data_IF_245016683607
#
_entry.id   IF_245016683607
#
_cell.length_a   1.000
_cell.length_b   1.000
_cell.length_c   1.000
_cell.angle_alpha   90.00
_cell.angle_beta   90.00
_cell.angle_gamma   90.00
#
_symmetry.space_group_name_H-M   'P 1'
#
loop_
_entity.id
_entity.type
_entity.pdbx_description
1 polymer ?
#
# COMPACT_ATOMS: atom_id res chain seq x y z
N UNK A 1 7.52 13.14 17.54
CA UNK A 1 7.36 14.19 18.20
C UNK A 1 8.48 15.41 19.02
N UNK A 2 8.96 16.01 17.49
CA UNK A 2 9.52 17.05 18.29
C UNK A 2 9.18 18.09 19.01
N UNK A 3 9.29 18.53 20.24
CA UNK A 3 9.11 19.40 21.20
C UNK A 3 10.11 20.62 21.55
N UNK A 4 9.90 21.58 20.77
CA UNK A 4 10.57 22.67 21.64
C UNK A 4 9.85 23.23 22.64
N UNK A 5 10.51 23.30 23.51
CA UNK A 5 10.13 23.97 24.43
C UNK A 5 10.22 25.82 25.01
N UNK A 6 9.05 26.01 25.20
CA UNK A 6 9.28 27.05 25.62
C UNK A 6 9.36 28.53 24.41
N UNK A 7 7.98 28.92 23.98
CA UNK A 7 8.05 29.64 22.79
C UNK A 7 7.31 31.47 23.59
N UNK A 8 7.53 32.62 23.16
CA UNK A 8 7.20 33.70 23.56
C UNK A 8 5.49 33.36 22.49
N UNK A 9 4.75 33.76 23.44
CA UNK A 9 3.34 34.35 22.50
C UNK A 9 2.90 35.75 22.98
N UNK A 10 3.08 35.84 21.11
CA UNK A 10 2.70 35.46 19.91
C UNK A 10 4.10 35.02 20.11
N UNK A 11 4.22 33.75 18.80
CA UNK A 11 6.07 33.45 18.07
C UNK A 11 6.54 34.71 16.73
N UNK A 12 7.85 34.97 17.23
CA UNK A 12 7.87 35.35 16.23
C UNK A 12 8.11 34.51 14.52
N UNK A 13 8.15 35.66 13.38
CA UNK A 13 7.99 34.58 12.29
C UNK A 13 8.87 33.66 11.65
N UNK A 14 10.63 34.52 12.25
CA UNK A 14 11.20 33.32 12.17
C UNK A 14 10.98 31.94 12.27
N UNK A 15 10.59 31.90 14.08
CA UNK A 15 10.09 30.87 14.78
C UNK A 15 9.47 29.96 13.75
N UNK A 16 8.61 30.54 13.74
CA UNK A 16 7.45 30.13 12.59
C UNK A 16 7.49 29.46 11.42
N UNK A 17 8.59 29.76 10.73
CA UNK A 17 9.44 29.14 9.29
C UNK A 17 10.19 28.02 9.59
N UNK A 18 10.93 28.03 11.02
CA UNK A 18 12.14 26.99 11.42
C UNK A 18 11.06 25.83 11.93
N UNK A 19 10.04 26.23 12.55
CA UNK A 19 8.84 25.24 12.85
C UNK A 19 8.66 24.28 11.44
N UNK A 20 8.58 25.49 10.63
CA UNK A 20 7.38 24.85 9.09
C UNK A 20 8.55 23.72 8.27
N UNK A 21 9.89 24.47 8.33
CA UNK A 21 11.40 23.85 7.73
C UNK A 21 11.64 22.43 8.71
N UNK A 22 11.15 22.23 10.04
CA UNK A 22 11.74 21.46 10.87
C UNK A 22 10.78 20.05 10.15
N UNK A 23 9.51 20.22 10.80
CA UNK A 23 8.26 19.11 9.89
C UNK A 23 8.41 18.75 8.29
N UNK A 24 8.81 19.70 7.74
CA UNK A 24 8.71 19.95 6.58
C UNK A 24 10.35 18.16 6.03
N UNK A 25 11.24 18.51 7.16
CA UNK A 25 12.85 18.01 6.73
C UNK A 25 12.85 16.83 7.64
N UNK A 26 11.71 16.62 8.41
CA UNK A 26 12.01 15.50 9.55
C UNK A 26 10.20 14.85 9.22
N UNK A 27 9.40 15.51 8.87
CA UNK A 27 7.66 14.53 8.38
C UNK A 27 7.36 14.52 10.00
N UNK A 28 7.65 15.02 11.05
CA UNK A 28 7.50 14.78 12.77
C UNK A 28 6.61 15.94 12.84
N UNK A 29 5.34 15.74 13.40
CA UNK A 29 4.99 16.74 14.28
C UNK A 29 5.43 17.51 15.22
N UNK A 30 5.23 18.60 14.98
CA UNK A 30 5.99 19.82 16.14
C UNK A 30 5.23 20.12 16.93
N UNK A 31 5.09 20.05 18.80
CA UNK A 31 4.32 19.78 19.80
C UNK A 31 5.01 20.99 20.09
N UNK A 32 3.88 22.21 20.85
CA UNK A 32 4.39 23.24 21.52
C UNK A 32 3.51 23.43 22.98
N UNK A 33 4.62 22.93 24.22
CA UNK A 33 4.17 22.93 25.18
C UNK A 33 3.26 24.35 25.81
N UNK A 34 2.28 24.98 26.61
CA UNK A 34 1.94 26.07 26.80
C UNK A 34 2.93 26.32 27.93
N UNK A 35 2.88 27.71 28.40
CA UNK A 35 3.72 28.11 29.79
C UNK A 35 3.20 27.71 31.13
N UNK A 36 4.19 26.56 31.80
CA UNK A 36 4.07 25.77 32.44
C UNK A 36 3.38 24.85 32.64
N UNK A 37 3.00 23.82 31.55
CA UNK A 37 2.77 22.64 30.82
C UNK A 37 3.99 21.91 31.03
N UNK A 38 3.73 20.65 31.91
CA UNK A 38 4.74 19.82 32.04
C UNK A 38 4.84 19.02 30.56
N UNK A 39 6.09 18.84 30.94
CA UNK A 39 6.57 18.07 29.51
C UNK A 39 6.34 16.59 29.71
N UNK A 40 5.76 15.85 28.97
CA UNK A 40 5.65 14.39 29.04
C UNK A 40 7.17 13.90 29.31
N UNK A 41 7.12 12.92 30.06
CA UNK A 41 8.01 12.20 30.85
C UNK A 41 8.44 11.60 29.82
N UNK A 42 9.62 12.17 29.37
CA UNK A 42 10.71 11.51 27.84
C UNK A 42 11.57 10.88 29.10
N UNK A 43 12.71 9.62 28.70
CA UNK A 43 13.47 9.16 29.12
C UNK A 43 14.39 9.93 28.37
N UNK A 44 14.73 11.61 28.49
CA UNK A 44 16.23 11.68 27.30
C UNK A 44 17.22 11.63 28.19
N UNK A 45 17.65 10.57 29.26
CA UNK A 45 18.84 10.00 29.60
C UNK A 45 19.47 9.02 28.84
N UNK A 46 18.48 8.49 27.90
CA UNK A 46 18.49 7.04 27.00
C UNK A 46 18.89 7.65 25.59
N UNK A 47 18.58 8.92 25.61
CA UNK A 47 19.08 9.45 23.97
C UNK A 47 20.32 10.04 24.18
N UNK A 48 20.89 10.22 25.12
CA UNK A 48 22.43 10.63 24.89
C UNK A 48 23.72 9.06 25.65
N UNK A 49 23.14 8.09 25.86
CA UNK A 49 23.19 7.11 26.55
C UNK A 49 23.96 5.97 25.22
N UNK A 50 23.60 6.72 23.95
CA UNK A 50 24.19 5.71 22.80
C UNK A 50 25.29 6.01 21.82
N UNK A 51 26.06 7.03 22.35
CA UNK A 51 27.02 7.67 21.79
C UNK A 51 28.61 7.05 22.54
N UNK A 52 29.18 5.97 22.22
CA UNK A 52 30.28 5.69 22.22
C UNK A 52 30.60 3.94 21.68
N UNK A 53 31.60 3.84 20.30
CA UNK A 53 31.92 2.86 20.23
C UNK A 53 31.71 1.52 19.19
N UNK A 54 32.57 1.15 18.05
CA UNK A 54 31.43 0.71 17.17
C UNK A 54 31.49 -0.61 17.78
N UNK A 55 30.18 -1.53 17.06
CA UNK A 55 29.84 -2.49 17.55
C UNK A 55 28.75 -3.23 17.48
N UNK A 56 28.22 -4.04 16.47
CA UNK A 56 26.52 -4.89 16.12
C UNK A 56 25.75 -4.99 17.29
N UNK A 57 24.31 -4.68 17.20
CA UNK A 57 23.43 -5.30 17.59
C UNK A 57 22.40 -4.25 18.49
N UNK A 58 21.65 -3.59 18.40
CA UNK A 58 20.63 -3.68 19.21
C UNK A 58 19.34 -2.39 19.47
N UNK A 59 18.51 -2.07 19.40
CA UNK A 59 17.08 -1.28 19.71
C UNK A 59 17.39 -0.07 19.56
N UNK A 60 16.94 0.39 18.56
CA UNK A 60 16.80 2.21 18.49
C UNK A 60 15.29 1.84 18.54
N UNK A 61 14.38 2.38 19.67
CA UNK A 61 13.28 2.98 20.25
C UNK A 61 12.73 3.77 18.56
N UNK A 62 12.26 3.56 17.99
CA UNK A 62 12.04 4.19 16.61
C UNK A 62 10.53 4.54 17.24
N UNK A 63 10.78 6.29 16.20
CA UNK A 63 9.51 7.20 16.12
C UNK A 63 7.98 5.85 15.75
N UNK A 64 7.19 6.46 15.92
CA UNK A 64 6.33 5.44 15.28
C UNK A 64 5.61 5.41 14.21
N UNK A 65 6.30 4.11 14.05
CA UNK A 65 5.73 2.87 12.76
C UNK A 65 5.42 3.26 11.06
N UNK A 66 6.05 4.28 10.68
CA UNK A 66 5.78 3.98 8.72
C UNK A 66 6.79 2.54 8.85
N UNK A 67 5.47 1.94 8.27
CA UNK A 67 5.74 0.70 7.25
C UNK A 67 6.63 0.97 5.54
N UNK A 68 7.59 0.27 6.15
CA UNK A 68 8.01 0.61 4.65
C UNK A 68 7.16 -0.06 3.44
N UNK A 69 7.17 0.01 2.49
CA UNK A 69 5.91 -0.21 1.15
C UNK A 69 7.47 -0.48 0.21
N UNK A 70 7.19 -2.21 -0.72
CA UNK A 70 7.75 -2.09 -2.10
C UNK A 70 7.50 -0.83 -3.16
N UNK A 71 8.36 -0.75 -3.91
CA UNK A 71 7.89 0.39 -4.66
C UNK A 71 6.75 0.15 -6.02
N UNK A 72 5.54 0.56 -6.19
CA UNK A 72 4.97 0.01 -6.95
C UNK A 72 5.60 0.20 -8.29
N UNK A 73 5.76 -0.59 -9.19
CA UNK A 73 6.30 -0.66 -10.89
C UNK A 73 5.04 -1.16 -11.57
N UNK A 74 4.44 0.42 -12.48
CA UNK A 74 3.48 0.00 -13.45
C UNK A 74 4.09 -0.47 -14.75
N UNK A 75 3.77 -1.58 -15.59
CA UNK A 75 3.63 -1.79 -16.43
C UNK A 75 3.55 -0.97 -18.00
N UNK A 76 4.99 -0.61 -18.57
CA UNK A 76 4.93 0.58 -19.70
C UNK A 76 5.01 -0.13 -21.19
N UNK A 77 4.69 -1.53 -21.13
CA UNK A 77 5.03 -2.03 -22.59
C UNK A 77 3.89 -1.61 -23.19
N UNK A 78 4.21 -1.61 -24.60
CA UNK A 78 3.14 -1.89 -25.93
C UNK A 78 1.90 -2.84 -25.71
N UNK A 79 0.56 -2.66 -25.73
CA UNK A 79 -0.57 -3.19 -25.89
C UNK A 79 -0.62 -3.89 -26.84
N UNK A 80 -1.06 -4.73 -27.54
CA UNK A 80 -1.44 -5.98 -28.41
C UNK A 80 -2.31 -5.43 -29.26
N UNK A 81 -3.08 -4.27 -28.81
CA UNK A 81 -4.12 -3.85 -29.85
C UNK A 81 -5.42 -4.05 -28.77
N UNK A 82 -6.59 -3.68 -29.71
CA UNK A 82 -7.59 -4.05 -29.13
C UNK A 82 -8.27 -4.68 -28.66
N UNK A 83 -8.63 -5.83 -27.39
CA UNK A 83 -8.67 -7.14 -26.65
C UNK A 83 -9.91 -7.88 -28.08
N UNK A 84 -10.70 -6.85 -28.33
CA UNK A 84 -12.02 -7.29 -29.10
C UNK A 84 -11.29 -8.14 -30.75
N UNK A 85 -10.37 -7.93 -31.08
CA UNK A 85 -10.00 -8.08 -32.80
C UNK A 85 -8.49 -8.39 -32.44
N UNK A 86 -7.78 -8.65 -30.99
CA UNK A 86 -6.44 -8.87 -31.31
C UNK A 86 -6.95 -10.84 -31.11
N UNK A 87 -5.60 -11.39 -31.94
CA UNK A 87 -5.62 -13.16 -30.88
C UNK A 87 -5.61 -13.38 -29.80
N UNK A 88 -6.48 -14.44 -29.45
CA UNK A 88 -5.59 -14.65 -27.79
C UNK A 88 -4.03 -14.81 -28.10
N UNK A 89 -3.22 -15.83 -28.99
CA UNK A 89 -1.94 -15.65 -28.33
C UNK A 89 -1.34 -14.28 -27.73
N UNK A 90 -1.33 -13.39 -28.58
CA UNK A 90 -1.05 -11.83 -28.00
C UNK A 90 -1.64 -11.87 -26.81
N UNK A 91 -2.58 -11.51 -26.49
CA UNK A 91 -3.53 -11.86 -25.39
C UNK A 91 -2.95 -12.12 -24.38
N UNK A 92 -1.95 -13.69 -24.53
CA UNK A 92 -1.66 -13.69 -23.10
C UNK A 92 -0.77 -13.54 -23.15
N UNK A 93 0.60 -13.52 -24.23
CA UNK A 93 1.94 -12.51 -23.92
C UNK A 93 1.46 -11.30 -23.36
N UNK A 94 0.45 -10.20 -23.72
CA UNK A 94 0.58 -9.16 -22.89
C UNK A 94 0.16 -9.38 -21.50
N UNK A 95 -1.17 -10.15 -21.39
CA UNK A 95 -1.48 -10.41 -19.77
C UNK A 95 -0.28 -10.73 -18.81
N UNK A 96 0.80 -11.67 -19.75
CA UNK A 96 1.78 -12.60 -19.17
C UNK A 96 2.77 -11.30 -18.45
N UNK A 97 3.32 -10.37 -19.43
CA UNK A 97 3.87 -9.34 -19.63
C UNK A 97 3.53 -8.37 -18.37
N UNK A 98 2.38 -8.10 -18.05
CA UNK A 98 1.66 -7.04 -16.78
C UNK A 98 1.94 -7.89 -16.11
N UNK A 99 1.67 -8.72 -15.93
CA UNK A 99 0.94 -10.12 -14.38
C UNK A 99 3.18 -10.24 -13.66
N UNK A 100 3.69 -10.44 -14.47
CA UNK A 100 5.08 -10.53 -14.06
C UNK A 100 6.23 -8.72 -13.65
N UNK A 101 5.51 -8.12 -14.38
CA UNK A 101 5.42 -6.81 -13.53
C UNK A 101 5.30 -5.99 -12.54
N UNK A 102 3.36 -6.28 -12.54
CA UNK A 102 2.99 -6.14 -11.71
C UNK A 102 1.86 -6.66 -10.76
N UNK A 103 1.92 -8.24 -10.71
CA UNK A 103 1.42 -8.77 -9.62
C UNK A 103 2.40 -9.32 -8.47
N UNK A 104 1.62 -10.28 -7.37
CA UNK A 104 0.52 -10.09 -7.33
C UNK A 104 -0.71 -9.17 -8.09
N UNK A 105 -1.89 -9.27 -8.32
CA UNK A 105 -2.53 -8.40 -8.66
C UNK A 105 -4.27 -8.90 -8.82
N UNK A 106 -5.17 -7.86 -9.18
CA UNK A 106 -6.57 -8.47 -9.37
C UNK A 106 -6.71 -8.80 -10.81
N UNK A 107 -7.58 -9.82 -10.81
CA UNK A 107 -7.87 -10.50 -12.52
C UNK A 107 -8.35 -9.31 -13.59
N UNK A 108 -9.46 -8.40 -13.00
CA UNK A 108 -9.85 -7.11 -13.33
C UNK A 108 -8.97 -6.22 -13.88
N UNK A 109 -7.86 -5.63 -13.19
CA UNK A 109 -6.37 -5.19 -12.92
C UNK A 109 -5.63 -5.17 -14.12
N UNK A 110 -5.35 -6.54 -14.24
CA UNK A 110 -4.58 -6.73 -15.66
C UNK A 110 -5.26 -7.00 -16.70
N UNK A 111 -6.64 -7.10 -16.92
CA UNK A 111 -7.59 -6.53 -18.11
C UNK A 111 -7.98 -5.59 -18.44
N UNK A 112 -7.57 -4.42 -16.98
CA UNK A 112 -7.88 -2.91 -17.53
C UNK A 112 -6.21 -2.66 -18.00
N UNK A 113 -5.68 -2.78 -17.22
CA UNK A 113 -3.57 -2.52 -17.96
C UNK A 113 -3.83 -2.73 -19.11
N UNK A 114 -4.16 -3.75 -19.42
CA UNK A 114 -3.72 -4.82 -21.75
C UNK A 114 -4.59 -3.82 -21.84
N UNK A 115 -6.24 -3.93 -21.71
CA UNK A 115 -7.34 -3.13 -22.33
C UNK A 115 -6.45 -1.48 -22.46
N UNK A 116 -6.14 -0.96 -21.52
CA UNK A 116 -5.86 0.80 -21.57
C UNK A 116 -4.79 1.01 -22.88
N UNK A 117 -4.08 -0.20 -23.01
CA UNK A 117 -2.60 -0.06 -23.48
C UNK A 117 -3.06 -0.67 -24.71
N UNK A 118 -4.16 -1.28 -25.28
CA UNK A 118 -4.54 -1.47 -26.64
C UNK A 118 -5.43 -0.14 -26.85
N UNK A 119 -5.74 1.04 -26.37
CA UNK A 119 -6.43 2.11 -26.73
C UNK A 119 -7.95 2.19 -26.15
N UNK A 120 -8.18 0.92 -25.43
CA UNK A 120 -9.41 1.03 -24.72
C UNK A 120 -9.23 2.13 -23.56
N UNK A 121 -10.39 2.91 -23.49
CA UNK A 121 -10.96 3.89 -22.39
C UNK A 121 -11.41 2.91 -21.29
N UNK A 122 -12.32 2.07 -21.42
CA UNK A 122 -13.41 1.96 -20.44
C UNK A 122 -13.51 0.05 -20.51
N UNK A 123 -13.28 -0.90 -19.70
CA UNK A 123 -12.81 -2.64 -19.16
C UNK A 123 -14.78 -2.39 -19.56
N UNK A 124 -15.26 -2.75 -20.68
CA UNK A 124 -16.18 -3.25 -21.11
C UNK A 124 -16.22 -5.45 -20.56
N UNK A 125 -17.67 -5.93 -20.76
CA UNK A 125 -18.06 -7.15 -20.68
C UNK A 125 -17.70 -7.66 -22.03
N UNK A 126 -17.63 -6.86 -23.19
CA UNK A 126 -17.05 -7.21 -24.42
C UNK A 126 -15.66 -7.62 -24.48
N UNK A 127 -15.07 -6.72 -24.08
CA UNK A 127 -13.85 -6.31 -24.24
C UNK A 127 -12.79 -7.42 -22.89
N UNK A 128 -14.01 -7.67 -21.63
CA UNK A 128 -13.53 -8.58 -20.72
C UNK A 128 -13.03 -10.25 -21.14
N UNK A 129 -14.06 -10.53 -22.12
CA UNK A 129 -14.31 -11.99 -22.34
C UNK A 129 -13.04 -12.32 -23.09
N UNK A 130 -12.63 -11.90 -23.99
CA UNK A 130 -11.31 -12.17 -24.64
C UNK A 130 -9.99 -12.12 -23.73
N UNK A 131 -9.92 -11.52 -22.96
CA UNK A 131 -8.90 -11.24 -21.84
C UNK A 131 -9.22 -12.06 -20.55
N UNK A 132 -10.53 -12.47 -20.35
CA UNK A 132 -10.62 -13.27 -19.17
C UNK A 132 -10.52 -15.14 -19.62
N UNK A 133 -10.66 -15.12 -20.88
CA UNK A 133 -10.26 -16.49 -21.46
C UNK A 133 -8.74 -16.25 -21.89
N UNK A 134 -8.05 -15.87 -22.35
CA UNK A 134 -6.15 -15.70 -22.46
C UNK A 134 -6.00 -15.68 -21.31
N UNK A 135 -6.40 -15.37 -19.86
CA UNK A 135 -5.83 -15.59 -18.59
C UNK A 135 -5.57 -16.97 -18.19
N UNK A 136 -7.35 -17.68 -18.37
CA UNK A 136 -7.44 -18.86 -18.17
C UNK A 136 -6.83 -20.27 -18.66
N UNK A 137 -6.28 -19.46 -19.93
CA UNK A 137 -5.48 -20.37 -20.76
C UNK A 137 -3.81 -20.33 -20.06
N UNK A 138 -3.46 -19.07 -19.94
CA UNK A 138 -2.66 -18.76 -19.21
C UNK A 138 -2.35 -19.96 -18.16
N UNK A 139 -3.00 -20.09 -17.29
CA UNK A 139 -3.47 -20.37 -16.02
C UNK A 139 -3.43 -22.31 -16.48
N UNK A 140 -4.19 -22.05 -17.81
CA UNK A 140 -3.78 -23.79 -18.06
C UNK A 140 -2.28 -24.32 -18.30
N UNK A 141 -1.98 -23.72 -18.58
CA UNK A 141 -0.80 -23.57 -19.30
C UNK A 141 0.41 -23.68 -18.19
N UNK A 142 0.03 -23.20 -17.01
CA UNK A 142 0.84 -22.92 -15.88
C UNK A 142 2.19 -21.75 -16.04
N UNK A 143 1.47 -21.41 -16.92
CA UNK A 143 2.39 -19.08 -16.71
C UNK A 143 1.97 -18.59 -16.01
N UNK A 144 1.23 -18.57 -15.05
CA UNK A 144 0.72 -17.57 -14.53
C UNK A 144 -0.44 -18.88 -13.35
N UNK A 145 -0.61 -18.25 -12.15
CA UNK A 145 -1.32 -19.23 -10.72
C UNK A 145 -2.47 -18.12 -11.13
N UNK A 146 -3.65 -18.69 -10.21
CA UNK A 146 -4.68 -17.78 -10.05
C UNK A 146 -4.96 -18.37 -8.00
N UNK A 147 -5.15 -17.70 -7.48
CA UNK A 147 -6.38 -17.60 -6.44
C UNK A 147 -7.66 -17.36 -6.64
N UNK A 148 -8.49 -18.26 -6.61
CA UNK A 148 -10.00 -17.81 -7.06
C UNK A 148 -10.63 -16.93 -5.70
N UNK A 149 -11.30 -16.25 -6.13
CA UNK A 149 -11.82 -14.74 -5.57
C UNK A 149 -12.75 -15.61 -4.36
N UNK A 150 -13.25 -17.18 -4.35
CA UNK A 150 -13.70 -17.60 -3.18
C UNK A 150 -12.77 -18.26 -2.22
N UNK A 151 -11.58 -18.63 -2.34
CA UNK A 151 -10.84 -19.24 -1.38
C UNK A 151 -10.18 -18.20 -0.26
N UNK A 152 -10.62 -16.51 -0.72
CA UNK A 152 -10.54 -15.32 0.08
C UNK A 152 -11.73 -14.72 0.21
N UNK A 153 -11.93 -15.00 1.59
CA UNK A 153 -13.30 -14.34 2.46
C UNK A 153 -13.61 -13.13 2.16
N UNK A 154 -14.20 -12.60 1.42
CA UNK A 154 -14.60 -10.98 0.98
C UNK A 154 -14.23 -10.49 -0.53
N UNK A 155 -13.09 -11.73 -1.05
CA UNK A 155 -12.29 -11.03 -2.06
C UNK A 155 -13.58 -10.91 -3.29
N UNK A 156 -13.52 -9.93 -4.32
CA UNK A 156 -14.44 -10.56 -5.12
C UNK A 156 -14.23 -10.23 -6.63
N UNK A 157 -12.80 -10.84 -6.62
CA UNK A 157 -12.10 -10.98 -8.27
C UNK A 157 -10.84 -12.32 -7.94
N UNK A 158 -10.67 -12.62 -8.46
CA UNK A 158 -9.95 -13.66 -8.72
C UNK A 158 -8.01 -12.97 -8.87
N UNK A 159 -7.31 -13.27 -8.09
CA UNK A 159 -5.88 -12.81 -7.87
C UNK A 159 -4.72 -13.29 -8.41
N UNK A 160 -4.14 -12.88 -9.49
CA UNK A 160 -3.39 -13.65 -10.45
C UNK A 160 -1.89 -13.34 -9.79
N UNK A 161 -0.97 -14.40 -10.71
CA UNK A 161 0.02 -14.10 -10.07
C UNK A 161 1.27 -14.93 -11.10
N UNK A 162 2.77 -14.90 -10.92
CA UNK A 162 3.74 -15.55 -12.04
C UNK A 162 3.48 -16.67 -11.14
N UNK A 163 4.68 -18.02 -11.69
CA UNK A 163 4.70 -19.07 -10.83
C UNK A 163 5.37 -19.09 -9.32
N UNK A 164 6.55 -18.24 -10.16
CA UNK A 164 8.05 -17.97 -9.00
C UNK A 164 7.57 -16.18 -8.10
N UNK A 165 6.44 -15.69 -8.21
CA UNK A 165 6.17 -14.68 -7.54
C UNK A 165 5.59 -15.17 -6.28
N UNK A 166 6.06 -14.52 -4.86
CA UNK A 166 5.35 -14.40 -3.60
C UNK A 166 4.03 -14.04 -4.07
N UNK A 167 3.19 -15.13 -3.09
CA UNK A 167 1.50 -15.02 -3.00
C UNK A 167 1.12 -13.46 -2.59
N UNK A 168 1.93 -12.91 -1.57
CA UNK A 168 1.66 -11.41 -1.56
C UNK A 168 2.66 -10.65 -1.26
N UNK A 169 2.43 -9.64 -1.38
CA UNK A 169 3.48 -8.60 -1.78
C UNK A 169 3.15 -7.06 -1.48
N UNK A 170 3.29 -6.12 -0.48
CA UNK A 170 2.59 -4.80 0.40
C UNK A 170 3.84 -4.00 -0.25
N UNK A 171 3.21 -3.02 -1.50
CA UNK A 171 3.61 -2.22 -2.34
C UNK A 171 3.14 -0.51 -2.05
N UNK A 172 3.67 0.08 -2.36
CA UNK A 172 2.74 1.22 -2.76
C UNK A 172 1.42 1.59 -3.80
N UNK A 173 0.74 2.28 -3.33
CA UNK A 173 -0.57 2.35 -4.22
C UNK A 173 -0.19 2.47 -5.39
N UNK A 174 0.42 3.63 -5.68
CA UNK A 174 0.69 3.72 -7.34
C UNK A 174 -0.49 4.15 -7.97
N UNK A 175 -0.89 3.88 -9.19
CA UNK A 175 -1.63 4.13 -9.90
C UNK A 175 -3.19 3.50 -9.53
N UNK A 176 -3.00 2.31 -8.63
CA UNK A 176 -4.30 1.69 -8.12
C UNK A 176 -5.44 2.33 -7.45
N UNK A 177 -6.68 2.09 -7.38
CA UNK A 177 -7.77 2.44 -6.59
C UNK A 177 -7.45 1.45 -5.38
N UNK A 178 -8.06 1.98 -4.07
CA UNK A 178 -7.68 1.08 -2.90
C UNK A 178 -8.44 -1.01 -3.08
N UNK A 179 -9.28 -0.04 -4.02
CA UNK A 179 -10.57 -1.82 -4.38
C UNK A 179 -9.89 -2.42 -5.38
N UNK A 180 -8.34 -2.11 -5.85
CA UNK A 180 -8.18 -2.67 -6.49
C UNK A 180 -6.09 -3.54 -5.81
N UNK A 181 -6.24 -3.17 -5.34
CA UNK A 181 -5.16 -3.78 -4.01
C UNK A 181 -5.55 -5.18 -3.59
N UNK A 182 -4.79 -6.25 -3.90
CA UNK A 182 -5.86 -7.52 -3.53
C UNK A 182 -5.45 -7.42 -1.71
N UNK A 183 -6.98 -8.34 -1.15
CA UNK A 183 -7.57 -7.84 0.63
C UNK A 183 -6.15 -8.90 1.28
N UNK A 184 -5.44 -9.87 0.73
CA UNK A 184 -4.10 -10.28 0.72
C UNK A 184 -3.06 -9.60 1.33
N UNK A 185 -2.57 -8.75 0.17
CA UNK A 185 -1.82 -7.54 0.23
C UNK A 185 -2.32 -6.35 1.68
N UNK A 186 -3.83 -6.19 1.67
CA UNK A 186 -4.14 -4.99 2.77
C UNK A 186 -3.70 -5.78 4.06
N UNK A 187 -4.36 -6.89 4.34
CA UNK A 187 -4.58 -7.70 5.22
C UNK A 187 -2.82 -7.88 5.96
N UNK A 188 -2.05 -8.06 4.95
CA UNK A 188 -0.26 -8.50 5.26
C UNK A 188 0.07 -6.93 5.92
N UNK A 189 -0.40 -6.22 5.28
CA UNK A 189 -0.12 -4.46 5.43
C UNK A 189 -0.59 -4.20 7.08
N UNK A 190 -1.65 -4.44 7.41
CA UNK A 190 -2.47 -4.65 8.98
C UNK A 190 -1.70 -5.10 9.58
N UNK A 191 -1.22 -6.60 9.69
CA UNK A 191 -0.80 -7.33 10.41
C UNK A 191 0.75 -6.87 10.63
N UNK A 192 1.46 -5.83 9.71
CA UNK A 192 2.45 -5.44 9.99
C UNK A 192 2.21 -4.12 10.72
N UNK A 193 1.22 -3.55 10.41
CA UNK A 193 1.00 -2.28 11.50
C UNK A 193 0.17 -2.72 13.15
N UNK A 194 -0.29 -3.73 12.79
CA UNK A 194 -0.36 -4.67 14.13
C UNK A 194 1.20 -4.54 14.99
N UNK A 195 1.82 -5.16 14.06
CA UNK A 195 2.94 -5.65 14.61
C UNK A 195 3.74 -4.56 15.50
N UNK A 196 4.24 -3.45 14.56
CA UNK A 196 4.91 -2.18 14.69
C UNK A 196 3.91 -1.37 15.91
N UNK A 197 2.65 -1.94 16.24
CA UNK A 197 1.66 -1.57 17.61
C UNK A 197 1.56 0.24 17.33
N UNK A 198 1.01 0.19 15.40
CA UNK A 198 0.82 1.87 15.43
C UNK A 198 -0.72 1.70 15.26
N UNK A 199 -1.53 0.55 14.84
CA UNK A 199 -2.65 0.33 15.71
C UNK A 199 -3.27 -0.61 15.58
N UNK A 200 -3.92 -0.88 16.62
CA UNK A 200 -4.27 -2.41 17.45
C UNK A 200 -6.14 -2.22 17.20
N UNK A 201 -6.78 -1.70 17.41
CA UNK A 201 -8.30 -1.81 16.89
C UNK A 201 -8.67 -1.93 15.45
N UNK A 202 -9.55 -2.31 14.90
CA UNK A 202 -10.21 -2.51 13.65
C UNK A 202 -10.28 -0.96 12.88
N UNK A 203 -10.59 0.21 13.69
CA UNK A 203 -11.14 1.65 13.06
C UNK A 203 -9.55 2.41 13.08
N UNK A 204 -8.61 1.53 14.20
CA UNK A 204 -7.39 2.50 13.81
C UNK A 204 -6.73 1.75 12.81
N UNK A 205 -6.50 0.39 12.54
CA UNK A 205 -5.99 0.02 11.38
C UNK A 205 -6.48 0.08 9.91
N UNK A 206 -8.09 0.41 9.98
CA UNK A 206 -8.43 0.89 8.47
C UNK A 206 -7.96 2.46 8.28
N UNK A 207 -7.37 3.57 9.62
CA UNK A 207 -6.71 4.56 9.12
C UNK A 207 -5.40 4.83 8.50
N UNK A 208 -4.86 4.07 9.75
CA UNK A 208 -3.83 3.41 9.47
C UNK A 208 -3.31 2.98 7.57
N UNK A 209 -4.06 2.36 7.54
CA UNK A 209 -3.75 1.76 6.26
C UNK A 209 -3.89 2.82 4.73
N UNK A 210 -5.18 3.63 5.30
CA UNK A 210 -5.28 4.79 4.43
C UNK A 210 -4.16 6.14 4.33
N UNK A 211 -4.00 6.19 5.75
CA UNK A 211 -2.64 7.30 5.72
C UNK A 211 -0.89 6.43 5.26
N UNK A 212 -1.37 5.05 5.15
CA UNK A 212 0.36 4.81 5.06
C UNK A 212 0.16 4.79 3.03
N UNK A 213 -1.25 4.49 2.98
CA UNK A 213 -1.67 4.96 1.07
C UNK A 213 -1.66 6.73 0.55
N UNK A 214 -1.59 7.32 1.61
CA UNK A 214 -1.83 8.78 1.25
C UNK A 214 -3.24 8.81 1.27
N UNK A 215 -4.02 8.39 1.25
CA UNK A 215 -5.40 8.41 1.32
C UNK A 215 -5.95 9.09 2.29
N UNK A 216 -7.01 10.58 2.24
CA UNK A 216 -7.82 10.91 3.25
C UNK A 216 -9.02 10.53 3.86
N UNK A 217 -9.77 9.88 3.23
CA UNK A 217 -11.29 9.76 3.00
C UNK A 217 -11.58 8.04 3.36
N UNK A 218 -11.77 7.67 4.39
CA UNK A 218 -12.80 6.20 4.72
C UNK A 218 -13.99 6.80 3.66
N UNK A 219 -14.22 6.63 2.87
CA UNK A 219 -15.50 6.21 2.39
C UNK A 219 -16.31 5.13 2.37
N UNK A 220 -17.48 4.99 2.50
CA UNK A 220 -18.38 3.94 2.93
C UNK A 220 -17.82 2.53 1.71
N UNK A 221 -17.29 2.53 0.70
CA UNK A 221 -16.95 1.83 -0.07
C UNK A 221 -15.59 1.43 0.65
N UNK A 222 -14.48 1.95 0.96
CA UNK A 222 -13.02 1.86 1.75
C UNK A 222 -13.62 1.17 2.79
N UNK A 223 -14.68 1.47 3.47
CA UNK A 223 -14.49 0.96 5.12
C UNK A 223 -15.00 -0.67 4.92
N UNK A 224 -15.75 -0.49 4.25
CA UNK A 224 -16.52 -2.18 3.30
C UNK A 224 -15.69 -2.84 3.18
N UNK A 225 -14.40 -2.44 2.46
CA UNK A 225 -13.54 -3.04 2.03
C UNK A 225 -12.37 -3.55 2.77
N UNK A 226 -11.94 -2.51 3.40
CA UNK A 226 -10.67 -2.94 4.71
C UNK A 226 -11.55 -3.35 5.73
N UNK A 227 -13.21 -3.51 5.95
CA UNK A 227 -13.93 -4.42 7.16
C UNK A 227 -13.35 -5.99 6.37
N UNK A 228 -14.01 -6.46 4.87
CA UNK A 228 -13.37 -7.46 4.79
C UNK A 228 -11.58 -7.67 5.02
N UNK A 229 -10.75 -6.90 4.66
CA UNK A 229 -9.17 -7.26 4.82
C UNK A 229 -9.02 -7.64 6.64
N UNK A 230 -9.68 -6.91 7.58
CA UNK A 230 -9.42 -6.94 9.08
C UNK A 230 -9.97 -8.33 9.23
N UNK A 231 -11.39 -9.02 8.43
CA UNK A 231 -11.77 -9.89 8.88
C UNK A 231 -10.94 -11.80 8.60
N UNK A 232 -9.78 -11.30 7.55
CA UNK A 232 -8.87 -11.78 6.97
C UNK A 232 -7.55 -11.74 7.72
N UNK A 233 -7.55 -11.53 8.81
CA UNK A 233 -6.31 -11.34 9.77
C UNK A 233 -7.29 -12.36 11.25
N UNK A 234 -8.35 -12.65 11.03
CA UNK A 234 -8.67 -14.24 12.20
C UNK A 234 -8.83 -13.09 13.65
N UNK A 235 -9.60 -12.14 13.82
CA UNK A 235 -10.39 -11.74 15.14
C UNK A 235 -11.33 -12.22 15.12
#
# INVERSE_FOLDING_TARGET
AVVLTGWPDPPSRAQIDDRALTHELTGVAVLVLGPGEPAPDWDVADWTAGGGDGGDAGTGAGVPGRIALEPYRAWEGAGPGDPRETPRPRLMDALEAVIAVEGPMLATRAYAVVNRAGGGRKLTNVARAPLSSALQWLARDRRVELTAADEVAGQGDDVVRAPDAPPVRVRELGPRDLTEVPLTEIAELMRRLRAAHTATRPNELKRAVLDTYGLRRLTARADEYLGAAVDLLGD
#
